data_IF_695697191631
#
_entry.id   IF_695697191631
#
_cell.length_a   1.000
_cell.length_b   1.000
_cell.length_c   1.000
_cell.angle_alpha   90.00
_cell.angle_beta   90.00
_cell.angle_gamma   90.00
#
_symmetry.space_group_name_H-M   'P 1'
#
loop_
_entity.id
_entity.type
_entity.pdbx_description
1 polymer ?
#
# COMPACT_ATOMS: atom_id res chain seq x y z
N UNK A 1 6.73 7.90 -7.66
CA UNK A 1 6.31 7.91 -6.27
C UNK A 1 4.62 6.91 -7.03
N UNK A 2 4.75 5.91 -6.11
CA UNK A 2 3.46 4.67 -5.45
C UNK A 2 2.72 5.56 -4.66
N UNK A 3 1.36 5.35 -5.48
CA UNK A 3 -0.09 5.90 -4.10
C UNK A 3 -0.49 4.56 -4.12
N UNK A 4 -0.84 4.09 -2.99
CA UNK A 4 -1.42 2.89 -2.42
C UNK A 4 -2.82 3.78 -1.85
N UNK A 5 -3.96 3.25 -2.19
CA UNK A 5 -5.16 3.52 -1.42
C UNK A 5 -6.11 2.24 -0.94
N UNK A 6 -5.80 2.24 0.46
CA UNK A 6 -6.78 1.08 1.26
C UNK A 6 -8.28 1.29 1.28
N UNK A 7 -9.06 0.07 0.43
CA UNK A 7 -10.72 0.55 0.75
C UNK A 7 -11.14 0.65 2.11
N UNK A 8 -10.23 -1.02 2.27
CA UNK A 8 -10.66 -1.19 3.98
C UNK A 8 -10.57 -0.55 5.17
N UNK A 9 -9.50 0.12 5.46
CA UNK A 9 -9.02 1.02 6.59
C UNK A 9 -9.57 2.92 5.76
N UNK A 10 -9.36 2.87 4.49
CA UNK A 10 -9.51 4.72 3.63
C UNK A 10 -8.29 5.25 3.70
N UNK A 11 -6.97 4.50 4.56
CA UNK A 11 -5.66 4.87 4.83
C UNK A 11 -4.84 5.01 2.98
N UNK A 12 -4.63 6.36 2.78
CA UNK A 12 -3.53 6.56 1.49
C UNK A 12 -2.11 6.36 1.96
N UNK A 13 -1.10 5.54 1.56
CA UNK A 13 0.49 5.41 1.37
C UNK A 13 1.17 6.15 0.09
N UNK A 14 1.72 7.03 0.44
CA UNK A 14 2.76 7.46 -0.79
C UNK A 14 3.43 7.33 -0.31
N UNK A 15 4.55 6.66 -1.28
CA UNK A 15 5.77 5.78 -1.10
C UNK A 15 6.73 6.50 -2.20
N UNK A 16 7.57 7.21 -2.10
CA UNK A 16 8.39 7.71 -3.34
C UNK A 16 9.34 7.20 -3.40
N UNK A 17 10.25 6.18 -2.47
CA UNK A 17 10.95 5.49 -2.15
C UNK A 17 10.86 4.15 -1.94
N UNK A 18 10.80 2.45 -2.03
CA UNK A 18 11.06 1.83 -1.42
C UNK A 18 10.16 1.34 -0.25
N UNK A 19 10.66 2.25 0.69
CA UNK A 19 10.87 1.74 2.51
C UNK A 19 9.55 2.71 3.31
N UNK A 20 8.63 2.33 3.02
CA UNK A 20 7.55 2.37 3.99
C UNK A 20 6.88 1.29 5.09
N UNK A 21 6.83 1.55 6.19
CA UNK A 21 6.52 0.21 7.24
C UNK A 21 4.72 0.06 7.06
N UNK A 22 4.28 1.15 6.89
CA UNK A 22 2.56 0.73 6.22
C UNK A 22 2.61 -0.17 5.30
N UNK A 23 2.88 -0.34 4.22
CA UNK A 23 3.24 -0.94 3.05
C UNK A 23 3.45 -2.12 3.57
N UNK A 24 4.21 -2.96 3.73
CA UNK A 24 5.08 -3.95 4.79
C UNK A 24 3.81 -4.43 5.59
N UNK A 25 3.21 -3.53 6.20
CA UNK A 25 2.38 -4.32 6.98
C UNK A 25 0.82 -4.66 6.69
N UNK A 26 0.57 -3.77 5.50
CA UNK A 26 -0.52 -4.29 4.81
C UNK A 26 -0.27 -5.22 3.78
N UNK A 27 0.43 -5.68 2.74
CA UNK A 27 1.64 -6.76 2.68
C UNK A 27 1.41 -8.19 3.24
N UNK A 28 1.51 -7.99 4.33
CA UNK A 28 1.61 -8.71 5.84
C UNK A 28 0.17 -9.06 5.96
N UNK A 29 -0.66 -8.28 6.00
CA UNK A 29 -2.82 -8.39 6.19
C UNK A 29 -3.19 -8.60 5.48
N UNK A 30 -3.02 -7.68 4.38
CA UNK A 30 -3.99 -8.49 2.97
C UNK A 30 -3.38 -8.98 1.71
N UNK A 31 -2.13 -9.28 2.27
CA UNK A 31 -0.97 -10.39 1.27
C UNK A 31 -0.23 -9.32 0.11
N UNK A 32 0.67 -9.54 -0.34
CA UNK A 32 1.24 -8.19 -1.56
C UNK A 32 0.30 -8.18 -3.00
N UNK A 33 -0.12 -9.40 -3.39
CA UNK A 33 -1.25 -8.79 -4.33
C UNK A 33 -2.34 -8.06 -4.50
N UNK A 34 -3.14 -8.02 -3.36
CA UNK A 34 -4.15 -7.03 -2.80
C UNK A 34 -3.46 -5.85 -2.76
N UNK A 35 -2.39 -5.80 -2.25
CA UNK A 35 -2.25 -4.04 -1.77
C UNK A 35 -0.92 -3.58 -3.66
N UNK A 36 -0.76 -4.72 -4.25
CA UNK A 36 -0.34 -4.17 -5.65
C UNK A 36 -1.49 -3.59 -6.45
N UNK A 37 -2.42 -4.51 -6.10
CA UNK A 37 -3.73 -3.93 -6.49
C UNK A 37 -4.56 -2.59 -5.99
N UNK A 38 -3.98 -2.27 -5.42
CA UNK A 38 -3.94 -0.70 -4.87
C UNK A 38 -3.41 0.60 -5.37
N UNK A 39 -2.66 0.17 -5.81
CA UNK A 39 -1.46 0.79 -6.61
C UNK A 39 -2.17 1.71 -7.59
N UNK A 40 -2.21 2.99 -7.36
CA UNK A 40 -3.30 4.17 -8.23
C UNK A 40 -2.38 5.17 -9.21
N UNK A 41 -1.22 5.02 -8.70
CA UNK A 41 -0.02 5.36 -9.45
C UNK A 41 1.36 5.19 -9.16
#
# INVERSE_FOLDING_TARGET
>A
MKIYKNPNSGELIESKDGNHRQSKEWRAEFGADVVESWRTQ
#
